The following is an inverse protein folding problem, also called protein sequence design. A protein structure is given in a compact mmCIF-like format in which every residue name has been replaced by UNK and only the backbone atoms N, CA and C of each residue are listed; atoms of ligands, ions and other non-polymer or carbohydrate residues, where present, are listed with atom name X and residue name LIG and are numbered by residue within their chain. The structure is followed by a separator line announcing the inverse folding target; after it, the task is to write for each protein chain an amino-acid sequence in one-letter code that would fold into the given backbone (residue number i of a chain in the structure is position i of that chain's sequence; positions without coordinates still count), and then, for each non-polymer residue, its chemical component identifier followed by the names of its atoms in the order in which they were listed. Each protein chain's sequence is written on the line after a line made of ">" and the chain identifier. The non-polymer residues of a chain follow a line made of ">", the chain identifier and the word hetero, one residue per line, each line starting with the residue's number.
data_IF_987668388880
#
_entry.id   IF_987668388880
#
_cell.length_a   1.000
_cell.length_b   1.000
_cell.length_c   1.000
_cell.angle_alpha   90.00
_cell.angle_beta   90.00
_cell.angle_gamma   90.00
#
_symmetry.space_group_name_H-M   'P 1'
#
loop_
_entity.id
_entity.type
_entity.pdbx_description
1 polymer ?
#
# COMPACT_ATOMS: atom_id res chain seq x y z
N UNK A 1 17.99 -38.52 -62.61
CA UNK A 1 18.67 -38.45 -61.01
C UNK A 1 18.09 -36.70 -61.06
N UNK A 2 17.09 -37.23 -60.00
CA UNK A 2 16.26 -35.70 -59.31
C UNK A 2 16.30 -35.00 -58.00
N UNK A 3 17.57 -34.63 -57.70
CA UNK A 3 17.57 -33.82 -56.62
C UNK A 3 16.53 -32.88 -56.30
N UNK A 4 15.51 -33.67 -54.96
CA UNK A 4 14.92 -32.64 -54.57
C UNK A 4 15.33 -32.04 -53.56
N UNK A 5 15.61 -30.90 -53.23
CA UNK A 5 15.88 -29.93 -52.46
C UNK A 5 14.72 -29.73 -51.43
N UNK A 6 14.95 -30.36 -49.85
CA UNK A 6 13.91 -29.96 -48.54
C UNK A 6 14.44 -28.89 -48.23
N UNK A 7 13.42 -27.74 -48.86
CA UNK A 7 13.88 -26.52 -47.82
C UNK A 7 13.11 -26.44 -46.16
N UNK A 8 14.02 -26.40 -45.37
CA UNK A 8 13.27 -26.51 -44.04
C UNK A 8 13.31 -25.04 -43.69
N UNK A 9 12.04 -24.32 -43.57
CA UNK A 9 11.63 -23.02 -42.82
C UNK A 9 11.70 -23.48 -41.30
N UNK A 10 12.93 -23.02 -40.92
CA UNK A 10 12.85 -22.68 -39.52
C UNK A 10 11.82 -21.63 -39.41
N UNK A 11 10.86 -21.54 -38.65
CA UNK A 11 9.97 -20.56 -38.15
C UNK A 11 10.33 -20.04 -36.80
N UNK A 12 11.38 -19.17 -36.59
CA UNK A 12 11.77 -18.51 -35.42
C UNK A 12 10.04 -17.74 -34.63
N UNK A 13 10.02 -18.80 -33.47
CA UNK A 13 8.59 -17.92 -33.05
C UNK A 13 8.91 -17.52 -31.89
N UNK A 14 8.88 -15.75 -32.16
CA UNK A 14 9.08 -14.86 -30.63
C UNK A 14 8.38 -14.92 -29.75
N UNK A 15 8.06 -15.94 -28.50
CA UNK A 15 7.70 -15.70 -27.58
C UNK A 15 8.05 -14.61 -26.87
N UNK A 16 7.05 -13.51 -26.51
CA UNK A 16 6.92 -12.67 -25.86
C UNK A 16 6.39 -12.71 -24.50
N UNK A 17 7.57 -12.49 -23.96
CA UNK A 17 6.97 -12.85 -22.00
C UNK A 17 6.77 -11.43 -21.98
N UNK A 18 5.57 -11.18 -21.46
CA UNK A 18 5.10 -10.55 -20.67
C UNK A 18 5.46 -10.67 -19.24
N UNK A 19 5.92 -9.73 -18.95
CA UNK A 19 6.99 -9.56 -17.57
C UNK A 19 5.57 -8.78 -16.41
N UNK A 20 5.63 -9.72 -15.53
CA UNK A 20 4.05 -8.59 -14.83
C UNK A 20 5.13 -7.42 -14.47
N UNK A 21 4.06 -6.13 -14.74
CA UNK A 21 4.21 -5.57 -13.98
C UNK A 21 4.29 -5.58 -12.22
N UNK A 22 5.38 -5.46 -11.57
CA UNK A 22 5.72 -5.37 -9.97
C UNK A 22 5.27 -3.98 -9.30
N UNK A 23 4.07 -3.59 -8.74
CA UNK A 23 4.25 -2.28 -7.58
C UNK A 23 5.45 -2.24 -7.43
N UNK A 24 6.09 -0.87 -6.66
CA UNK A 24 6.93 -1.05 -6.44
C UNK A 24 7.25 -0.47 -4.77
N UNK A 25 7.73 -1.64 -4.18
CA UNK A 25 7.75 -1.38 -2.28
C UNK A 25 8.16 0.38 -1.71
N UNK A 26 7.11 0.61 -1.01
CA UNK A 26 7.67 1.60 -0.52
C UNK A 26 7.87 1.34 1.43
N UNK A 27 8.63 2.46 1.60
CA UNK A 27 9.17 2.82 2.88
C UNK A 27 7.99 3.35 4.10
N UNK A 28 7.27 4.48 3.65
CA UNK A 28 6.38 4.93 4.67
C UNK A 28 4.77 5.04 3.96
N UNK A 29 4.36 5.04 4.97
CA UNK A 29 2.84 4.98 4.52
C UNK A 29 2.25 6.60 5.21
N UNK A 30 1.17 7.28 4.44
CA UNK A 30 0.55 8.39 4.54
C UNK A 30 -0.78 7.98 4.69
N UNK A 31 -0.87 8.05 6.28
CA UNK A 31 -2.33 7.97 6.90
C UNK A 31 -3.21 9.36 6.97
N UNK A 32 -4.17 8.62 7.14
CA UNK A 32 -5.10 10.22 7.79
C UNK A 32 -6.19 9.54 9.14
N UNK A 33 -5.75 9.88 9.66
CA UNK A 33 -6.91 9.52 11.10
C UNK A 33 -7.99 10.41 11.20
N UNK A 34 -9.46 10.23 12.11
CA UNK A 34 -10.38 10.71 12.22
C UNK A 34 -10.48 10.37 13.54
N UNK A 35 -10.76 11.12 14.45
CA UNK A 35 -11.55 11.35 16.00
C UNK A 35 -13.12 11.72 15.52
N UNK A 36 -13.70 11.05 15.31
CA UNK A 36 -15.13 11.30 15.19
C UNK A 36 -15.98 12.04 16.03
N UNK A 37 -15.02 12.17 18.16
CA UNK A 37 -16.07 13.32 18.93
C UNK A 37 -15.45 14.50 18.96
N UNK A 38 -14.01 14.36 18.67
CA UNK A 38 -13.71 16.21 18.53
C UNK A 38 -13.73 16.38 16.85
N UNK A 39 -14.41 15.71 15.81
CA UNK A 39 -13.99 16.18 14.38
C UNK A 39 -13.06 16.11 14.34
N UNK A 40 -11.64 16.01 14.66
CA UNK A 40 -10.35 16.93 14.08
C UNK A 40 -10.08 14.87 13.51
N UNK A 41 -9.61 15.89 12.07
CA UNK A 41 -8.51 15.25 11.37
C UNK A 41 -7.45 15.39 11.38
N UNK A 42 -6.24 14.64 11.15
CA UNK A 42 -4.74 14.55 11.18
C UNK A 42 -4.11 13.60 10.13
N UNK A 43 -3.14 14.48 9.52
CA UNK A 43 -2.22 13.40 8.69
C UNK A 43 -1.12 12.99 9.32
N UNK A 44 -0.60 11.93 9.04
CA UNK A 44 0.43 11.14 9.59
C UNK A 44 1.47 10.17 8.94
N UNK A 45 2.58 10.39 8.84
CA UNK A 45 3.39 9.88 8.40
C UNK A 45 4.16 8.14 9.05
N UNK A 46 3.75 7.34 8.71
CA UNK A 46 4.40 5.98 9.59
C UNK A 46 5.43 5.21 8.84
N UNK A 47 6.68 4.92 9.42
CA UNK A 47 7.57 4.33 8.21
C UNK A 47 6.96 2.99 8.74
N UNK A 48 6.80 1.71 7.28
CA UNK A 48 6.67 0.29 7.18
C UNK A 48 7.47 -0.01 8.81
N UNK A 49 6.88 -1.05 9.09
CA UNK A 49 7.06 -1.84 10.65
C UNK A 49 7.26 -1.08 11.85
N UNK A 50 6.81 0.10 11.92
CA UNK A 50 6.68 1.45 12.93
C UNK A 50 5.59 1.29 13.80
N UNK A 51 5.11 1.42 14.53
CA UNK A 51 3.93 1.40 15.12
C UNK A 51 3.48 2.72 15.89
N UNK A 52 2.33 3.61 15.57
CA UNK A 52 2.08 4.73 16.23
C UNK A 52 0.96 4.31 16.89
N UNK A 53 0.20 5.40 17.87
CA UNK A 53 -0.23 5.56 18.92
C UNK A 53 -1.16 7.00 18.16
N UNK A 54 -2.66 6.28 17.81
CA UNK A 54 -3.51 6.95 17.79
C UNK A 54 -5.09 7.10 18.67
N UNK A 55 -5.00 7.88 19.70
CA UNK A 55 -5.84 7.72 20.81
C UNK A 55 -5.57 6.38 21.26
N UNK A 56 -6.69 5.08 21.35
CA UNK A 56 -6.65 3.95 22.04
C UNK A 56 -6.08 3.08 20.82
N UNK A 57 -5.71 3.72 19.54
CA UNK A 57 -4.97 2.88 18.76
C UNK A 57 -3.78 2.05 18.72
N UNK A 58 -3.75 1.27 18.42
CA UNK A 58 -1.94 0.72 17.84
C UNK A 58 -2.30 0.59 16.58
N UNK A 59 -1.20 1.63 15.65
CA UNK A 59 -1.63 1.18 14.12
C UNK A 59 -0.16 0.56 13.62
N UNK A 60 0.00 0.15 13.21
CA UNK A 60 1.10 -0.83 12.60
C UNK A 60 1.07 -1.36 10.80
N UNK A 61 1.92 -0.31 9.80
CA UNK A 61 1.80 -0.80 8.66
C UNK A 61 2.68 -2.29 8.84
N UNK A 62 2.54 -2.39 8.07
CA UNK A 62 3.29 -4.19 7.64
C UNK A 62 3.90 -3.69 6.01
N UNK A 63 3.45 -3.50 5.47
CA UNK A 63 3.49 -3.39 3.96
C UNK A 63 2.84 -2.22 2.57
N UNK A 64 3.83 -1.98 2.15
CA UNK A 64 3.49 -0.40 1.29
C UNK A 64 3.20 -0.90 -0.46
N UNK A 65 2.41 -0.99 -1.17
CA UNK A 65 2.80 -0.87 -2.38
C UNK A 65 2.45 0.23 -3.53
N UNK A 66 3.33 1.14 -4.09
CA UNK A 66 2.37 2.26 -5.13
C UNK A 66 2.78 1.68 -6.11
N UNK A 67 1.51 1.53 -7.44
CA UNK A 67 1.75 1.33 -8.68
C UNK A 67 2.81 2.04 -9.44
N UNK A 68 3.29 2.04 -10.48
CA UNK A 68 4.55 2.71 -11.33
C UNK A 68 3.20 4.05 -11.70
N UNK A 69 4.23 5.11 -12.09
CA UNK A 69 3.25 6.37 -12.51
C UNK A 69 2.69 5.98 -13.72
N UNK A 70 2.92 4.78 -14.78
CA UNK A 70 2.46 4.67 -15.70
C UNK A 70 1.25 4.22 -15.39
N UNK A 71 0.81 3.70 -14.76
CA UNK A 71 -0.66 3.22 -14.38
C UNK A 71 -1.54 4.20 -13.80
N UNK A 72 -2.80 3.60 -13.53
CA UNK A 72 -3.84 4.53 -12.60
C UNK A 72 -3.14 4.37 -11.55
N UNK A 73 -3.23 5.29 -10.73
CA UNK A 73 -2.02 5.92 -9.40
C UNK A 73 -3.37 4.72 -8.41
N UNK A 74 -2.41 4.41 -7.94
CA UNK A 74 -2.78 2.97 -6.42
C UNK A 74 -2.15 3.44 -5.78
N UNK A 75 -2.41 2.94 -4.22
CA UNK A 75 -1.02 2.89 -2.94
C UNK A 75 -2.01 1.53 -2.12
N UNK A 76 -1.63 0.39 -2.08
CA UNK A 76 -2.09 -0.61 -1.17
C UNK A 76 -1.46 -1.04 -0.24
N UNK A 77 -1.52 -0.45 0.82
CA UNK A 77 -1.07 -1.48 2.86
C UNK A 77 -2.03 -1.97 3.01
N UNK A 78 -0.98 -3.19 3.84
CA UNK A 78 -1.48 -3.99 4.39
C UNK A 78 -1.16 -3.74 6.22
N UNK A 79 -2.36 -3.48 6.51
CA UNK A 79 -2.26 -2.84 8.11
C UNK A 79 -2.76 -3.35 8.79
N UNK A 80 -2.14 -3.07 10.66
CA UNK A 80 -2.42 -3.91 11.44
C UNK A 80 -3.04 -2.84 12.71
N UNK A 81 -4.03 -2.82 13.02
CA UNK A 81 -5.13 -2.04 14.20
C UNK A 81 -5.66 -2.75 15.48
N UNK A 82 -4.56 -2.83 16.55
CA UNK A 82 -5.26 -3.11 17.68
C UNK A 82 -5.64 -1.77 19.07
N UNK A 83 -6.56 -2.11 19.49
CA UNK A 83 -7.35 -1.13 20.34
C UNK A 83 -6.40 -1.33 21.88
N UNK A 84 -5.69 -1.01 22.67
CA UNK A 84 -5.13 -1.03 24.19
C UNK A 84 -6.19 0.24 24.65
N UNK A 85 -7.15 -0.33 25.81
CA UNK A 85 -7.80 0.17 26.63
C UNK A 85 -7.72 0.16 27.80
N UNK A 86 -7.32 0.91 29.16
CA UNK A 86 -6.82 0.93 30.14
C UNK A 86 -7.70 -0.57 30.71
N UNK A 87 -7.25 -1.11 31.43
CA UNK A 87 -7.98 -2.56 32.14
C UNK A 87 -9.07 -3.62 31.76
N UNK A 88 -8.09 -3.65 29.92
CA UNK A 88 -8.82 -4.32 29.01
C UNK A 88 -7.49 -5.31 28.61
N UNK A 89 -8.20 -5.95 27.97
CA UNK A 89 -7.12 -7.05 27.05
C UNK A 89 -6.79 -6.57 25.51
N UNK A 90 -5.41 -6.28 25.00
CA UNK A 90 -5.72 -5.87 23.53
C UNK A 90 -6.81 -6.27 22.27
N UNK A 91 -7.34 -6.26 21.63
CA UNK A 91 -7.87 -6.23 20.58
C UNK A 91 -7.98 -5.84 19.64
N UNK A 92 -7.56 -7.33 18.89
CA UNK A 92 -7.45 -6.80 17.02
C UNK A 92 -8.51 -5.72 16.26
N UNK A 93 -8.60 -4.57 16.18
CA UNK A 93 -9.83 -4.60 15.54
C UNK A 93 -9.90 -4.52 13.75
N UNK A 94 -8.38 -4.72 13.59
CA UNK A 94 -8.28 -4.49 11.67
C UNK A 94 -6.99 -5.34 11.37
N UNK A 95 -7.05 -6.37 10.15
CA UNK A 95 -6.09 -6.40 10.03
C UNK A 95 -5.87 -7.12 8.61
N UNK A 96 -5.88 -6.35 7.39
CA UNK A 96 -5.66 -6.34 6.32
C UNK A 96 -5.14 -5.24 5.26
N UNK A 97 -5.67 -4.85 4.27
CA UNK A 97 -5.26 -4.47 3.08
C UNK A 97 -6.27 -3.18 2.78
N UNK A 98 -5.90 -2.05 3.28
CA UNK A 98 -6.14 -0.80 2.77
C UNK A 98 -5.59 0.02 0.98
N UNK A 99 -6.81 0.32 0.61
CA UNK A 99 -6.23 1.17 -1.15
C UNK A 99 -6.83 2.13 -0.49
N UNK A 100 -5.84 2.91 -1.00
CA UNK A 100 -5.98 4.70 -1.00
C UNK A 100 -7.18 5.22 -2.24
N UNK A 101 -7.23 4.68 -3.20
CA UNK A 101 -8.53 4.59 -4.46
C UNK A 101 -9.78 4.44 -4.19
N UNK A 102 -9.78 3.34 -3.07
CA UNK A 102 -11.04 2.78 -2.51
C UNK A 102 -11.05 2.79 -1.14
N UNK A 103 -11.21 3.77 -0.28
CA UNK A 103 -11.09 3.81 0.89
C UNK A 103 -12.23 2.83 1.82
N UNK A 104 -13.69 3.28 0.86
CA UNK A 104 -14.78 2.53 1.41
C UNK A 104 -14.85 0.68 1.13
N UNK A 105 -13.71 -0.02 0.73
CA UNK A 105 -13.53 -1.27 -0.29
C UNK A 105 -13.36 -2.04 1.49
N UNK A 106 -12.00 -1.33 2.41
CA UNK A 106 -11.55 -2.11 3.50
C UNK A 106 -11.55 -1.18 4.60
N UNK A 107 -12.37 -1.28 5.62
CA UNK A 107 -12.54 -0.06 6.44
C UNK A 107 -12.39 -0.33 8.04
N UNK A 108 -11.47 0.59 8.31
CA UNK A 108 -11.57 -0.33 10.00
C UNK A 108 -13.59 0.62 10.44
N UNK A 109 -13.48 -0.34 11.41
CA UNK A 109 -15.23 -0.62 11.93
C UNK A 109 -15.07 -0.75 13.24
N UNK A 110 -14.96 1.05 14.08
CA UNK A 110 -14.57 1.46 15.29
C UNK A 110 -15.34 2.75 15.65
N UNK A 111 -16.07 2.73 16.68
CA UNK A 111 -16.97 3.70 17.11
C UNK A 111 -16.76 5.26 16.86
N UNK A 112 -15.09 5.01 17.62
CA UNK A 112 -14.95 6.40 17.99
C UNK A 112 -13.68 7.37 17.20
N UNK A 113 -13.22 6.13 16.26
CA UNK A 113 -11.84 6.41 14.92
C UNK A 113 -12.38 6.15 13.83
N UNK A 114 -11.54 6.52 12.77
CA UNK A 114 -11.46 6.65 11.15
C UNK A 114 -10.07 6.20 11.04
N UNK A 115 -9.44 5.10 10.39
CA UNK A 115 -7.67 5.29 10.07
C UNK A 115 -8.45 5.15 8.18
N UNK A 116 -7.48 5.77 7.45
CA UNK A 116 -7.12 5.61 5.93
C UNK A 116 -6.21 5.85 5.29
N UNK A 117 -5.43 5.21 4.39
CA UNK A 117 -4.72 5.27 3.39
C UNK A 117 -4.76 6.22 2.71
N UNK A 118 -3.89 6.84 2.11
CA UNK A 118 -3.60 8.00 1.24
C UNK A 118 -2.82 7.94 0.18
N UNK A 119 -1.66 7.51 0.37
CA UNK A 119 -0.27 7.62 -0.12
C UNK A 119 0.96 6.62 0.77
N UNK A 120 1.42 5.92 -0.32
CA UNK A 120 2.77 5.30 -0.26
C UNK A 120 3.88 6.31 -1.06
N UNK A 121 5.17 6.03 0.20
CA UNK A 121 6.40 7.12 -0.32
C UNK A 121 7.47 6.45 0.25
N UNK A 122 8.48 7.05 -0.52
CA UNK A 122 10.32 6.50 -0.15
C UNK A 122 10.59 7.90 0.44
N UNK A 123 11.48 7.35 2.11
CA UNK A 123 11.38 8.53 2.61
C UNK A 123 12.99 9.37 2.11
N UNK A 124 13.36 8.97 1.46
CA UNK A 124 14.36 9.13 0.46
C UNK A 124 14.20 10.13 -0.83
N UNK A 125 12.96 10.10 -0.94
CA UNK A 125 12.70 10.73 -2.13
C UNK A 125 11.73 12.29 -1.66
N UNK A 126 11.74 12.18 -0.54
CA UNK A 126 10.83 13.78 0.23
C UNK A 126 12.16 14.79 0.56
N UNK A 127 13.36 14.01 0.39
CA UNK A 127 14.79 14.91 1.16
C UNK A 127 14.97 15.85 0.05
N UNK A 128 14.45 15.61 -1.45
CA UNK A 128 14.86 16.34 -2.64
C UNK A 128 14.07 17.30 -3.34
N UNK A 129 12.98 17.09 -2.47
CA UNK A 129 11.79 18.27 -2.93
C UNK A 129 11.73 19.45 -2.18
N UNK A 130 12.98 20.19 -1.25
CA UNK A 130 13.23 21.49 -0.62
C UNK A 130 14.39 22.23 -0.89
N UNK A 131 14.23 22.66 -2.22
CA UNK A 131 14.96 23.28 -3.42
C UNK A 131 14.05 25.16 -3.25
N UNK A 132 14.59 25.47 -2.41
CA UNK A 132 13.78 27.07 -2.60
C UNK A 132 14.33 27.79 -4.30
#
# INVERSE_FOLDING_TARGET
>A
MNRRGLTIAIGFALSLSALPAAADPADTVILETLDKISARVSRVEVPVGTTITFGSLKITPRHCDKRPPEETPESSVFIEIIEELPDAQPKLEFSGWMFASSPALSALDHPVYDVWVVDCKNASTSAIETTP
#
